data_IF_796710047727
#
_entry.id   IF_796710047727
#
_cell.length_a   1.000
_cell.length_b   1.000
_cell.length_c   1.000
_cell.angle_alpha   90.00
_cell.angle_beta   90.00
_cell.angle_gamma   90.00
#
_symmetry.space_group_name_H-M   'P 1'
#
loop_
_entity.id
_entity.type
_entity.pdbx_description
1 polymer ?
#
# COMPACT_ATOMS: atom_id res chain seq x y z
N UNK A 1 -12.82 6.52 3.16
CA UNK A 1 -13.50 7.58 3.82
C UNK A 1 -12.29 8.37 4.79
N UNK A 2 -11.86 9.70 4.47
CA UNK A 2 -11.34 10.76 5.56
C UNK A 2 -11.97 10.47 6.35
N UNK A 3 -11.15 10.17 7.70
CA UNK A 3 -11.63 10.29 9.09
C UNK A 3 -11.63 11.94 9.87
N UNK A 4 -13.07 12.74 9.88
CA UNK A 4 -12.99 13.83 10.11
C UNK A 4 -12.33 15.14 9.62
N UNK A 5 -11.30 15.07 8.96
CA UNK A 5 -10.52 15.94 8.08
C UNK A 5 -10.89 15.86 6.42
N UNK A 6 -10.77 17.25 5.73
CA UNK A 6 -10.66 17.49 4.49
C UNK A 6 -8.96 17.88 4.11
N UNK A 7 -8.53 17.20 3.21
CA UNK A 7 -7.22 17.40 2.41
C UNK A 7 -7.40 17.39 1.13
N UNK A 8 -6.76 18.28 0.62
CA UNK A 8 -6.26 18.75 -0.21
C UNK A 8 -5.17 18.85 -0.48
N UNK A 9 -4.40 18.57 -2.01
CA UNK A 9 -2.75 18.58 -2.41
C UNK A 9 -2.69 19.23 -3.70
N UNK A 10 -1.53 20.20 -3.73
CA UNK A 10 -1.09 20.91 -5.14
C UNK A 10 0.71 20.13 -5.58
N UNK A 11 0.46 19.87 -6.11
CA UNK A 11 1.85 19.59 -7.05
C UNK A 11 2.57 20.35 -8.00
N UNK A 12 3.87 20.81 -8.13
CA UNK A 12 4.58 21.70 -9.03
C UNK A 12 5.81 20.56 -9.25
N UNK A 13 6.03 20.35 -10.26
CA UNK A 13 7.47 19.77 -11.02
C UNK A 13 8.52 21.16 -12.28
N UNK A 14 9.88 20.84 -11.95
CA UNK A 14 10.24 21.37 -12.80
C UNK A 14 11.57 20.21 -13.36
N UNK A 15 12.27 20.87 -13.82
CA UNK A 15 13.50 20.34 -14.04
C UNK A 15 14.77 21.48 -14.31
N UNK A 16 14.82 23.01 -14.05
CA UNK A 16 15.39 23.83 -14.05
C UNK A 16 16.77 23.67 -13.23
N UNK A 17 16.41 23.07 -11.88
CA UNK A 17 17.56 22.77 -10.97
C UNK A 17 18.02 21.36 -11.15
N UNK A 18 17.80 20.40 -12.66
CA UNK A 18 18.33 18.68 -12.66
C UNK A 18 19.98 19.30 -12.50
N UNK A 19 20.45 20.32 -12.97
CA UNK A 19 22.08 20.39 -13.29
C UNK A 19 22.71 20.98 -11.87
N UNK A 20 21.86 21.27 -11.38
CA UNK A 20 22.49 21.87 -9.31
C UNK A 20 22.54 20.85 -8.80
N UNK A 21 21.93 19.47 -8.94
CA UNK A 21 21.99 18.23 -7.97
C UNK A 21 22.71 17.36 -7.91
N UNK A 22 23.49 17.12 -7.21
CA UNK A 22 24.55 15.95 -7.54
C UNK A 22 23.73 14.72 -7.16
N UNK A 23 22.89 14.52 -7.52
CA UNK A 23 22.15 13.03 -7.79
C UNK A 23 22.02 12.53 -8.73
N UNK A 24 22.73 11.42 -9.08
CA UNK A 24 22.31 10.47 -10.37
C UNK A 24 21.24 10.27 -11.05
N UNK A 25 20.77 10.33 -12.09
CA UNK A 25 19.39 10.46 -12.88
C UNK A 25 18.54 10.71 -12.40
N UNK A 26 17.89 12.54 -11.75
CA UNK A 26 17.43 12.61 -11.68
C UNK A 26 16.39 13.46 -13.37
N UNK A 27 15.25 13.14 -13.10
CA UNK A 27 14.08 13.55 -14.44
C UNK A 27 13.68 14.93 -14.00
N UNK A 28 13.12 15.14 -12.99
CA UNK A 28 12.41 16.12 -12.04
C UNK A 28 12.32 16.31 -10.59
N UNK A 29 12.19 17.16 -10.69
CA UNK A 29 12.11 17.89 -8.97
C UNK A 29 10.33 18.35 -8.82
N UNK A 30 9.89 17.96 -7.15
CA UNK A 30 8.64 18.29 -7.24
C UNK A 30 8.32 19.38 -6.02
N UNK A 31 7.29 20.05 -5.59
CA UNK A 31 7.44 20.47 -4.34
C UNK A 31 5.84 19.62 -4.28
N UNK A 32 5.05 19.33 -3.21
CA UNK A 32 3.79 18.75 -2.45
C UNK A 32 3.36 20.09 -1.92
N UNK A 33 2.92 20.48 -1.93
CA UNK A 33 1.61 21.61 -0.93
C UNK A 33 0.32 20.56 -0.49
N UNK A 34 0.62 19.83 0.94
CA UNK A 34 -1.00 19.18 1.59
C UNK A 34 -1.28 20.55 2.72
N UNK A 35 -2.25 20.95 2.40
CA UNK A 35 -3.79 21.53 2.96
C UNK A 35 -5.00 20.57 3.81
N UNK A 36 -4.93 20.58 4.84
CA UNK A 36 -5.33 19.85 5.86
C UNK A 36 -6.14 20.66 6.71
N UNK A 37 -7.81 20.21 6.75
CA UNK A 37 -8.77 21.07 7.64
C UNK A 37 -9.31 19.85 8.16
N UNK A 38 -9.19 20.30 9.81
CA UNK A 38 -10.34 19.07 11.25
C UNK A 38 -11.45 19.39 10.79
N UNK A 39 -12.18 18.85 9.97
CA UNK A 39 -13.71 19.07 10.65
C UNK A 39 -14.23 19.50 11.83
N UNK A 40 -13.89 19.15 12.79
CA UNK A 40 -14.02 19.45 14.41
C UNK A 40 -13.83 20.59 15.06
N UNK A 41 -12.64 20.70 14.64
CA UNK A 41 -11.41 21.85 15.31
C UNK A 41 -11.72 22.72 14.18
N UNK A 42 -11.75 22.80 13.31
CA UNK A 42 -11.58 23.81 11.97
C UNK A 42 -10.07 24.09 11.58
N UNK A 43 -9.24 23.43 12.58
CA UNK A 43 -7.79 23.76 12.62
C UNK A 43 -7.29 23.44 10.75
N UNK A 44 -7.07 24.29 10.56
CA UNK A 44 -5.97 24.28 9.09
C UNK A 44 -4.51 24.31 9.41
N UNK A 45 -3.75 23.08 8.37
CA UNK A 45 -2.38 23.02 8.38
C UNK A 45 -1.97 23.28 7.42
N UNK A 46 -0.83 23.52 6.62
CA UNK A 46 0.11 23.84 5.12
C UNK A 46 1.31 22.82 5.80
N UNK A 47 1.26 21.88 5.16
CA UNK A 47 2.97 21.76 5.09
C UNK A 47 3.29 21.08 3.76
N UNK A 48 4.74 21.11 3.50
CA UNK A 48 5.33 21.61 2.33
C UNK A 48 6.41 20.08 2.24
N UNK A 49 6.59 19.32 0.65
CA UNK A 49 7.55 18.53 0.87
C UNK A 49 7.70 18.25 -0.17
N UNK A 50 9.50 18.32 -0.49
CA UNK A 50 10.15 18.53 -1.98
C UNK A 50 10.97 16.90 -1.96
N UNK A 51 10.93 16.76 -3.12
CA UNK A 51 11.40 15.27 -4.00
C UNK A 51 11.94 15.46 -5.12
N UNK A 52 12.53 14.16 -5.30
CA UNK A 52 13.01 13.90 -6.66
C UNK A 52 12.54 12.62 -6.86
N UNK A 53 12.40 12.95 -8.80
CA UNK A 53 12.17 11.90 -9.11
C UNK A 53 12.72 11.49 -10.44
N UNK A 54 13.09 10.24 -11.36
CA UNK A 54 13.92 9.55 -12.39
C UNK A 54 13.50 10.05 -14.01
N UNK A 55 12.20 10.12 -13.41
CA UNK A 55 10.86 10.38 -14.49
C UNK A 55 11.06 12.18 -15.29
N UNK A 56 11.13 11.74 -16.34
CA UNK A 56 11.50 13.36 -16.88
C UNK A 56 9.96 14.02 -17.29
N UNK A 57 9.71 14.91 -17.51
CA UNK A 57 8.49 15.32 -18.00
C UNK A 57 7.66 14.74 -19.46
N UNK A 58 8.09 14.01 -20.01
CA UNK A 58 7.63 13.85 -21.29
C UNK A 58 6.85 11.62 -21.00
N UNK A 59 7.51 11.21 -19.91
CA UNK A 59 7.49 9.89 -19.03
C UNK A 59 6.22 9.69 -18.29
N UNK A 60 6.34 11.29 -17.28
CA UNK A 60 5.36 11.49 -16.22
C UNK A 60 5.14 12.40 -15.86
N UNK A 61 3.34 13.20 -15.93
CA UNK A 61 3.04 14.62 -15.75
C UNK A 61 3.12 14.69 -13.79
N UNK A 62 3.04 16.04 -13.39
CA UNK A 62 2.49 16.58 -11.96
C UNK A 62 1.85 15.58 -11.40
N UNK A 63 0.68 15.22 -12.17
CA UNK A 63 -0.16 14.30 -11.57
C UNK A 63 0.08 13.06 -11.25
N UNK A 64 0.78 12.18 -12.40
CA UNK A 64 1.64 11.11 -12.35
C UNK A 64 2.27 10.66 -11.06
N UNK A 65 3.38 11.73 -11.04
CA UNK A 65 4.30 12.37 -9.98
C UNK A 65 4.00 12.32 -8.57
N UNK A 66 2.52 12.61 -8.76
CA UNK A 66 1.54 12.71 -7.07
C UNK A 66 1.27 11.51 -6.99
N UNK A 67 0.50 10.72 -7.80
CA UNK A 67 -0.21 9.53 -7.48
C UNK A 67 1.17 8.09 -7.49
N UNK A 68 2.57 8.56 -7.50
CA UNK A 68 3.39 7.84 -7.39
C UNK A 68 4.39 8.41 -6.15
N UNK A 69 4.25 9.26 -5.46
CA UNK A 69 4.77 9.73 -4.47
C UNK A 69 3.25 9.12 -3.05
N UNK A 70 2.75 8.98 -3.65
CA UNK A 70 0.97 8.86 -2.64
C UNK A 70 1.34 7.15 -2.81
N UNK A 71 1.37 6.54 -4.16
CA UNK A 71 1.65 4.78 -3.67
C UNK A 71 3.03 4.77 -3.17
N UNK A 72 4.09 5.91 -2.69
CA UNK A 72 4.85 4.73 -2.24
C UNK A 72 4.68 4.51 -0.57
N UNK A 73 3.62 4.75 0.03
CA UNK A 73 3.03 5.01 1.01
C UNK A 73 2.49 3.50 1.15
N UNK A 74 2.24 2.91 0.15
CA UNK A 74 1.88 1.48 0.18
C UNK A 74 2.55 0.44 0.57
N UNK A 75 4.04 0.48 0.24
CA UNK A 75 5.21 -0.18 0.65
C UNK A 75 5.48 -0.44 2.34
N UNK A 76 4.82 0.74 3.20
CA UNK A 76 4.96 0.75 4.31
C UNK A 76 3.90 0.59 5.26
N UNK A 77 2.60 0.54 4.30
CA UNK A 77 1.33 -0.30 4.66
C UNK A 77 1.62 -1.69 4.46
N UNK A 78 2.50 -2.07 3.54
CA UNK A 78 2.33 -3.53 3.58
C UNK A 78 3.32 -4.09 4.41
N UNK A 79 4.39 -3.84 4.89
CA UNK A 79 5.06 -3.87 5.79
C UNK A 79 4.87 -3.75 7.10
N UNK A 80 4.28 -2.90 7.40
CA UNK A 80 3.40 -3.13 9.07
C UNK A 80 2.33 -4.06 8.88
N UNK A 81 1.48 -4.64 7.82
CA UNK A 81 0.45 -5.47 7.76
C UNK A 81 1.91 -7.15 7.83
N UNK A 82 3.22 -7.22 7.58
CA UNK A 82 3.79 -8.63 7.69
C UNK A 82 4.03 -8.29 9.25
N UNK A 83 5.10 -7.57 9.74
CA UNK A 83 5.22 -7.09 11.10
C UNK A 83 4.34 -7.13 12.03
N UNK A 84 3.25 -6.67 11.71
CA UNK A 84 2.04 -6.50 13.09
C UNK A 84 1.12 -7.87 12.72
N UNK A 85 0.39 -8.40 12.39
CA UNK A 85 -0.82 -9.25 11.93
C UNK A 85 0.24 -10.58 11.42
N UNK A 86 1.39 -10.42 10.96
CA UNK A 86 2.32 -11.59 10.80
C UNK A 86 3.76 -12.20 11.53
N UNK A 87 3.46 -11.01 12.86
CA UNK A 87 4.67 -11.55 14.04
C UNK A 87 5.83 -11.65 12.85
N UNK A 88 6.51 -10.75 11.59
CA UNK A 88 7.52 -11.16 10.83
C UNK A 88 8.75 -10.34 11.80
N UNK A 89 8.75 -9.69 12.50
CA UNK A 89 9.57 -9.10 13.57
C UNK A 89 10.19 -9.75 14.70
N UNK A 90 8.96 -10.52 15.10
CA UNK A 90 9.15 -11.73 16.58
C UNK A 90 9.03 -13.37 15.87
N UNK A 91 9.78 -13.48 14.80
CA UNK A 91 9.84 -14.74 14.40
C UNK A 91 11.37 -15.11 14.80
N UNK A 92 11.14 -16.25 15.53
CA UNK A 92 12.87 -16.90 16.41
C UNK A 92 13.07 -17.98 15.41
N UNK A 93 12.62 -18.27 13.97
CA UNK A 93 13.40 -19.22 13.09
C UNK A 93 14.20 -18.76 12.30
N UNK A 94 15.60 -18.73 12.67
CA UNK A 94 17.02 -18.39 12.21
C UNK A 94 17.98 -19.11 11.31
N UNK A 95 17.30 -20.97 11.55
CA UNK A 95 18.27 -21.84 10.92
C UNK A 95 18.15 -21.73 9.49
N UNK A 96 19.03 -22.25 8.69
CA UNK A 96 19.13 -22.76 7.75
C UNK A 96 17.86 -21.92 6.89
N UNK A 97 17.39 -22.48 5.48
CA UNK A 97 16.57 -21.69 4.69
C UNK A 97 14.57 -20.85 5.50
N UNK A 98 15.16 -22.21 6.55
CA UNK A 98 13.62 -21.47 7.67
C UNK A 98 13.28 -20.08 7.32
N UNK A 99 13.97 -19.19 8.06
CA UNK A 99 14.02 -17.62 7.71
C UNK A 99 13.29 -16.70 6.38
N UNK A 100 13.50 -17.72 5.23
CA UNK A 100 13.22 -16.99 3.45
C UNK A 100 12.21 -17.87 3.34
N UNK A 101 11.72 -19.23 3.76
CA UNK A 101 10.41 -20.11 3.70
C UNK A 101 9.39 -19.47 4.73
N UNK A 102 9.57 -19.27 5.80
CA UNK A 102 8.42 -18.24 6.32
C UNK A 102 8.14 -17.19 5.90
N UNK A 103 8.97 -16.20 5.32
CA UNK A 103 8.67 -15.15 4.69
C UNK A 103 8.07 -15.09 3.44
N UNK A 104 8.50 -15.91 2.72
CA UNK A 104 7.96 -16.17 1.16
C UNK A 104 6.30 -17.02 1.48
N UNK A 105 6.28 -17.43 2.77
CA UNK A 105 4.68 -18.34 2.82
C UNK A 105 3.72 -17.10 3.54
N UNK A 106 4.58 -15.75 4.56
CA UNK A 106 3.86 -14.94 5.21
C UNK A 106 3.02 -14.40 3.44
N UNK A 107 3.86 -13.56 3.00
CA UNK A 107 3.83 -13.06 1.43
C UNK A 107 2.64 -13.73 0.62
N UNK A 108 2.89 -14.94 0.20
CA UNK A 108 2.03 -15.57 -0.21
C UNK A 108 0.65 -15.71 0.30
N UNK A 109 0.60 -16.05 1.51
CA UNK A 109 -0.89 -15.58 2.36
C UNK A 109 -1.38 -14.08 2.35
N UNK A 110 -0.85 -13.42 2.74
CA UNK A 110 -1.01 -11.63 2.58
C UNK A 110 -1.41 -11.45 0.95
N UNK A 111 -1.07 -11.63 0.10
CA UNK A 111 -1.41 -11.71 -1.26
C UNK A 111 -2.65 -12.74 -1.31
N UNK A 112 -2.88 -13.44 -1.51
CA UNK A 112 -3.70 -14.09 -1.73
C UNK A 112 -4.95 -13.96 -0.49
N UNK A 113 -5.03 -13.51 0.45
CA UNK A 113 -6.22 -12.69 1.00
C UNK A 113 -6.59 -11.49 0.96
N UNK A 114 -5.46 -10.82 0.12
CA UNK A 114 -5.75 -9.11 -0.52
C UNK A 114 -6.25 -9.01 -1.73
N UNK A 115 -6.11 -10.41 -2.69
CA UNK A 115 -6.81 -10.88 -3.79
C UNK A 115 -7.92 -11.30 -3.96
N UNK A 116 -8.47 -12.05 -2.99
CA UNK A 116 -9.78 -12.64 -2.85
C UNK A 116 -10.41 -12.00 -1.82
N UNK A 117 -10.66 -11.02 -0.54
CA UNK A 117 -11.14 -10.29 0.58
C UNK A 117 -11.02 -8.79 -0.15
N UNK A 118 -12.42 -8.27 0.49
CA UNK A 118 -12.57 -6.89 0.48
C UNK A 118 -12.19 -6.53 1.73
N UNK A 119 -12.57 -7.23 2.68
CA UNK A 119 -12.42 -7.10 3.88
C UNK A 119 -10.90 -6.64 4.70
N UNK A 120 -10.52 -6.14 5.73
CA UNK A 120 -8.73 -5.73 5.86
C UNK A 120 -8.16 -7.09 6.08
N UNK A 121 -7.16 -7.73 5.91
CA UNK A 121 -6.00 -8.33 6.21
C UNK A 121 -6.36 -9.05 7.33
N UNK A 122 -6.44 -8.20 8.21
CA UNK A 122 -6.38 -8.35 9.96
C UNK A 122 -8.10 -9.29 10.10
N UNK A 123 -8.68 -8.71 9.74
CA UNK A 123 -10.35 -9.30 10.11
C UNK A 123 -10.65 -10.66 9.12
N UNK A 124 -9.57 -10.74 7.87
CA UNK A 124 -9.89 -11.82 7.46
C UNK A 124 -8.78 -12.93 7.58
N UNK A 125 -7.76 -12.60 8.52
CA UNK A 125 -7.34 -13.62 9.22
C UNK A 125 -7.80 -14.10 10.55
N UNK A 126 -8.87 -13.71 11.10
CA UNK A 126 -9.14 -14.00 12.08
C UNK A 126 -10.66 -14.71 12.21
N UNK A 127 -11.29 -14.34 10.83
CA UNK A 127 -12.25 -15.15 10.13
C UNK A 127 -11.66 -16.31 10.04
N UNK A 128 -10.96 -16.64 9.22
CA UNK A 128 -9.74 -17.88 8.97
C UNK A 128 -9.44 -18.65 9.80
N UNK A 129 -8.98 -17.73 11.01
CA UNK A 129 -8.43 -18.68 12.01
C UNK A 129 -9.49 -19.17 13.02
N UNK A 130 -10.62 -18.85 12.93
CA UNK A 130 -11.88 -19.42 14.09
C UNK A 130 -12.79 -20.52 12.82
N UNK A 131 -12.29 -20.47 11.43
CA UNK A 131 -12.74 -22.02 10.49
C UNK A 131 -12.12 -21.94 9.40
N UNK A 132 -11.17 -23.34 9.76
CA UNK A 132 -9.83 -23.78 9.10
C UNK A 132 -10.67 -24.03 7.90
N UNK A 133 -11.91 -24.30 7.25
CA UNK A 133 -12.48 -25.12 5.71
C UNK A 133 -12.52 -23.80 5.32
N UNK A 134 -12.44 -22.82 5.69
CA UNK A 134 -12.92 -21.12 4.78
C UNK A 134 -10.97 -21.17 3.98
N UNK A 135 -10.25 -21.96 4.66
CA UNK A 135 -8.46 -21.69 4.61
C UNK A 135 -8.55 -22.61 2.65
N UNK A 136 -9.29 -23.74 3.10
CA UNK A 136 -9.29 -24.23 1.40
C UNK A 136 -10.21 -24.22 0.48
N UNK A 137 -10.99 -23.22 0.59
CA UNK A 137 -11.57 -22.30 0.11
C UNK A 137 -10.96 -21.25 -0.63
N UNK A 138 -10.11 -21.01 0.18
CA UNK A 138 -9.17 -19.53 -0.18
C UNK A 138 -8.20 -20.17 -1.24
N UNK A 139 -7.31 -21.45 -0.53
CA UNK A 139 -6.74 -22.12 -1.94
C UNK A 139 -6.64 -23.27 -2.90
N UNK A 140 -8.50 -22.66 -3.07
CA UNK A 140 -9.20 -23.56 -4.21
C UNK A 140 -9.38 -24.87 -4.19
N UNK A 141 -9.65 -25.53 -2.90
CA UNK A 141 -8.91 -27.43 -2.85
C UNK A 141 -10.36 -27.76 -2.46
N UNK A 142 -11.40 -26.69 -2.58
CA UNK A 142 -13.17 -27.12 -2.15
C UNK A 142 -13.65 -26.61 -3.54
N UNK A 143 -15.16 -27.34 -3.03
CA UNK A 143 -16.34 -26.78 -4.16
C UNK A 143 -16.62 -25.22 -4.17
N UNK A 144 -17.03 -24.84 -2.91
CA UNK A 144 -16.89 -23.18 -2.56
C UNK A 144 -16.09 -22.75 -3.15
N UNK A 145 -14.59 -22.44 -3.34
CA UNK A 145 -13.90 -21.51 -3.73
C UNK A 145 -14.52 -21.11 -5.39
N UNK A 146 -15.18 -21.79 -5.86
CA UNK A 146 -16.10 -20.93 -6.93
C UNK A 146 -17.33 -20.08 -6.88
N UNK A 147 -17.91 -20.37 -5.05
CA UNK A 147 -18.87 -19.14 -4.79
C UNK A 147 -18.14 -17.84 -4.41
N UNK A 148 -16.99 -18.05 -3.71
CA UNK A 148 -15.98 -16.91 -2.96
C UNK A 148 -15.44 -15.97 -4.52
N UNK A 149 -15.10 -16.22 -5.41
CA UNK A 149 -14.92 -15.64 -6.59
C UNK A 149 -16.04 -14.86 -7.19
N UNK A 150 -17.07 -15.43 -7.67
CA UNK A 150 -18.25 -14.67 -8.06
C UNK A 150 -18.90 -13.52 -7.06
N UNK A 151 -18.99 -13.81 -6.01
CA UNK A 151 -18.88 -12.39 -5.43
C UNK A 151 -18.19 -11.43 -5.27
N UNK A 152 -17.23 -11.66 -5.33
CA UNK A 152 -15.94 -10.41 -5.80
C UNK A 152 -15.85 -10.30 -7.06
N UNK A 153 -16.67 -10.71 -8.30
CA UNK A 153 -16.44 -10.13 -9.81
C UNK A 153 -18.45 -9.26 -9.85
N UNK A 154 -19.35 -10.00 -8.86
CA UNK A 154 -20.96 -9.42 -8.91
C UNK A 154 -21.04 -7.94 -8.28
N UNK A 155 -20.06 -7.34 -8.00
CA UNK A 155 -19.55 -5.66 -7.21
C UNK A 155 -19.13 -5.17 -8.18
N UNK A 156 -18.65 -4.83 -9.41
CA UNK A 156 -17.85 -3.89 -10.32
C UNK A 156 -19.34 -3.53 -11.72
N UNK A 157 -20.32 -3.26 -10.96
CA UNK A 157 -21.28 -3.07 -12.28
C UNK A 157 -21.91 -1.80 -11.25
#
# INVERSE_FOLDING_TARGET
>A
MAHGRIESRSIWTSTELNDYLEFPFVGQIFAIQRHTIDKKSGEETHEMAYGLTSHSPLSANAEQVLKFNRGHWGVESHHYLLDWNWHEDRCTISKGHGPENITCLRRFAAGLIKSISKDSVSSTIEKLARNVRRVFDYLRMTDNSRKVILRCQSQEV
#
